data_IF_715133079858
#
_entry.id   IF_715133079858
#
_cell.length_a   1.000
_cell.length_b   1.000
_cell.length_c   1.000
_cell.angle_alpha   90.00
_cell.angle_beta   90.00
_cell.angle_gamma   90.00
#
_symmetry.space_group_name_H-M   'P 1'
#
loop_
_entity.id
_entity.type
_entity.pdbx_description
1 polymer ?
#
# COMPACT_ATOMS: atom_id res chain seq x y z
N UNK A 1 -1.36 -15.31 -10.30
CA UNK A 1 0.17 -14.10 -11.16
C UNK A 1 -0.25 -13.19 -11.37
N UNK A 2 0.38 -12.11 -10.20
CA UNK A 2 0.10 -10.57 -10.39
C UNK A 2 1.51 -10.07 -11.41
N UNK A 3 2.42 -10.73 -11.47
CA UNK A 3 3.53 -10.52 -12.40
C UNK A 3 3.27 -10.78 -13.38
N UNK A 4 2.89 -11.93 -14.09
CA UNK A 4 2.70 -12.67 -15.57
C UNK A 4 1.42 -11.27 -15.85
N UNK A 5 0.48 -11.22 -15.16
CA UNK A 5 -0.58 -10.87 -15.59
C UNK A 5 -0.03 -8.70 -15.79
N UNK A 6 1.04 -8.64 -15.23
CA UNK A 6 1.56 -7.81 -15.44
C UNK A 6 2.71 -7.48 -16.32
N UNK A 7 2.98 -8.75 -17.40
CA UNK A 7 3.51 -8.81 -18.38
C UNK A 7 4.81 -9.49 -18.05
N UNK A 8 5.05 -10.22 -17.12
CA UNK A 8 5.87 -11.24 -16.71
C UNK A 8 7.14 -10.67 -16.43
N UNK A 9 7.72 -9.85 -16.70
CA UNK A 9 9.18 -8.71 -16.58
C UNK A 9 9.29 -8.43 -15.18
N UNK A 10 10.38 -8.08 -14.87
CA UNK A 10 11.03 -7.22 -13.93
C UNK A 10 10.30 -6.22 -13.51
N UNK A 11 9.31 -5.82 -12.64
CA UNK A 11 9.23 -4.56 -12.37
C UNK A 11 9.34 -3.43 -10.83
N UNK A 12 9.64 -2.35 -10.94
CA UNK A 12 9.79 -1.88 -9.43
C UNK A 12 8.34 -1.32 -9.49
N UNK A 13 7.92 -1.09 -9.85
CA UNK A 13 6.41 -0.50 -9.92
C UNK A 13 5.26 -0.83 -10.90
N UNK A 14 4.25 -1.44 -10.47
CA UNK A 14 3.18 -1.15 -11.39
C UNK A 14 2.05 -0.33 -11.31
N UNK A 15 0.85 -0.25 -12.41
CA UNK A 15 -0.16 0.86 -11.85
C UNK A 15 -1.32 -0.47 -12.17
N UNK A 16 -2.29 -1.04 -11.29
CA UNK A 16 -3.28 -1.63 -11.61
C UNK A 16 -4.74 -0.97 -11.23
N UNK A 17 -5.50 -1.26 -12.45
CA UNK A 17 -7.39 -0.77 -11.85
C UNK A 17 -7.54 -1.23 -10.93
N UNK A 18 -8.52 -0.77 -10.22
CA UNK A 18 -9.51 -0.99 -9.19
C UNK A 18 -10.99 -0.31 -8.88
N UNK A 19 -12.00 -0.94 -9.11
CA UNK A 19 -13.63 -0.34 -9.03
C UNK A 19 -13.38 1.52 -8.99
N UNK A 20 -12.68 1.91 -8.05
CA UNK A 20 -12.83 3.50 -8.31
C UNK A 20 -11.44 3.90 -8.59
N UNK A 21 -10.72 3.27 -9.53
CA UNK A 21 -9.86 4.23 -10.44
C UNK A 21 -8.44 3.27 -10.88
N UNK A 22 -7.58 3.53 -10.35
CA UNK A 22 -6.41 3.30 -10.51
C UNK A 22 -5.09 3.35 -9.25
N UNK A 23 -4.48 2.56 -9.12
CA UNK A 23 -3.34 2.82 -8.43
C UNK A 23 -2.09 2.30 -8.40
N UNK A 24 -1.09 3.35 -8.50
CA UNK A 24 0.32 2.79 -8.27
C UNK A 24 1.25 2.41 -7.06
N UNK A 25 1.78 1.22 -7.31
CA UNK A 25 2.50 0.40 -6.53
C UNK A 25 3.72 -0.14 -6.95
N UNK A 26 4.91 0.42 -5.88
CA UNK A 26 6.07 -0.06 -6.21
C UNK A 26 6.49 -1.19 -4.83
N UNK A 27 7.20 -2.03 -5.42
CA UNK A 27 7.91 -3.27 -4.45
C UNK A 27 9.69 -3.40 -5.02
N UNK A 28 10.51 -3.26 -3.96
CA UNK A 28 12.10 -3.77 -4.10
C UNK A 28 12.11 -5.22 -3.38
N UNK A 29 12.03 -6.40 -3.98
CA UNK A 29 12.11 -7.74 -4.06
C UNK A 29 13.72 -7.99 -4.29
N UNK A 30 14.57 -8.85 -3.37
CA UNK A 30 15.97 -9.44 -3.40
C UNK A 30 15.95 -10.24 -3.76
N UNK A 31 16.63 -11.44 -4.74
CA UNK A 31 16.66 -13.15 -3.84
C UNK A 31 18.25 -13.29 -3.06
N UNK A 32 17.88 -13.62 -2.19
CA UNK A 32 19.32 -14.52 -1.18
C UNK A 32 19.05 -15.70 -1.09
N UNK A 33 20.32 -16.62 -1.58
CA UNK A 33 20.00 -17.63 -1.30
C UNK A 33 19.09 -18.61 -1.62
N UNK A 34 18.71 -18.72 -3.26
CA UNK A 34 17.44 -18.80 -3.81
C UNK A 34 16.14 -17.99 -3.39
N UNK A 35 16.17 -17.48 -2.31
CA UNK A 35 14.78 -16.86 -1.64
C UNK A 35 14.63 -15.56 -1.89
N UNK A 36 13.24 -15.47 -2.15
CA UNK A 36 12.88 -14.02 -2.78
C UNK A 36 12.57 -12.90 -1.20
N UNK A 37 12.95 -12.35 -0.65
CA UNK A 37 12.97 -10.87 0.47
C UNK A 37 12.02 -9.87 -0.40
N UNK A 38 11.13 -9.29 0.48
CA UNK A 38 10.41 -8.05 -0.17
C UNK A 38 10.73 -7.04 0.77
N UNK A 39 11.71 -5.99 0.55
CA UNK A 39 12.57 -5.26 0.99
C UNK A 39 11.96 -3.49 1.01
N UNK A 40 11.04 -3.31 0.15
CA UNK A 40 10.57 -2.34 0.01
C UNK A 40 8.97 -2.43 -0.62
N UNK A 41 7.86 -1.64 0.10
CA UNK A 41 6.74 -1.53 -0.64
C UNK A 41 6.78 0.06 -0.48
N UNK A 42 6.10 0.94 -1.98
CA UNK A 42 5.92 1.93 -2.02
C UNK A 42 4.73 2.30 -2.41
N UNK A 43 4.22 3.37 -2.12
CA UNK A 43 2.63 3.73 -2.24
C UNK A 43 2.53 5.43 -2.47
N UNK A 44 1.47 5.98 -3.17
CA UNK A 44 1.14 7.13 -2.51
C UNK A 44 -0.20 7.39 -1.56
N UNK A 45 -0.06 7.89 -0.84
CA UNK A 45 -1.65 8.35 -0.25
C UNK A 45 -1.61 9.32 -0.05
N UNK A 46 -2.93 10.37 0.34
CA UNK A 46 -3.05 12.04 0.71
C UNK A 46 -3.16 11.88 2.52
N UNK A 47 -3.34 12.76 2.82
CA UNK A 47 -3.95 12.79 4.60
C UNK A 47 -4.46 14.25 4.49
N UNK A 48 -5.68 14.48 5.15
CA UNK A 48 -6.15 16.16 5.39
C UNK A 48 -6.44 16.47 6.43
N UNK A 49 -6.48 16.83 7.56
CA UNK A 49 -6.88 17.56 8.71
C UNK A 49 -8.84 17.45 8.54
N UNK A 50 -9.77 16.60 9.09
CA UNK A 50 -11.02 16.67 9.11
C UNK A 50 -11.79 17.25 9.76
N UNK A 51 -11.75 17.75 11.02
CA UNK A 51 -11.86 18.12 12.08
C UNK A 51 -10.50 18.80 13.46
N UNK A 52 -10.69 19.57 13.82
CA UNK A 52 -9.57 19.43 14.80
C UNK A 52 -10.21 19.91 16.45
N UNK A 53 -9.80 19.55 17.19
CA UNK A 53 -10.64 19.97 18.62
C UNK A 53 -10.73 18.68 19.94
N UNK A 54 -11.90 18.85 20.91
CA UNK A 54 -11.72 17.63 21.58
C UNK A 54 -13.18 16.35 21.48
N UNK A 55 -12.84 15.38 21.15
CA UNK A 55 -13.84 14.35 20.81
C UNK A 55 -13.95 13.83 22.75
N UNK A 56 -15.46 14.23 23.52
CA UNK A 56 -16.25 13.77 24.68
C UNK A 56 -16.45 12.43 24.37
N UNK A 57 -16.61 11.78 25.84
CA UNK A 57 -16.58 10.64 25.71
C UNK A 57 -17.98 10.56 27.35
N UNK A 58 -18.89 9.52 27.75
CA UNK A 58 -19.69 9.80 28.22
C UNK A 58 -18.33 9.34 30.05
N UNK A 59 -18.71 9.60 30.75
CA UNK A 59 -18.34 9.56 32.57
C UNK A 59 -18.45 7.66 32.37
N UNK A 60 -17.72 6.77 32.59
CA UNK A 60 -17.85 5.16 33.75
C UNK A 60 -18.84 5.71 34.21
N UNK A 61 -19.59 5.22 35.05
CA UNK A 61 -20.90 5.04 35.39
C UNK A 61 -20.55 4.46 36.42
N UNK A 62 -20.88 4.90 38.28
CA UNK A 62 -20.46 4.08 39.31
C UNK A 62 -20.86 2.72 39.18
#
# INVERSE_FOLDING_TARGET
>A
LVSLAAGGEPRSAVRFGHPSGTLRVGAQALQKGGEWTVTKAIMSRSARTLMEGWVRVPPLGD
#
